data_IF_433111194671
#
_entry.id   IF_433111194671
#
_cell.length_a   1.000
_cell.length_b   1.000
_cell.length_c   1.000
_cell.angle_alpha   90.00
_cell.angle_beta   90.00
_cell.angle_gamma   90.00
#
_symmetry.space_group_name_H-M   'P 1'
#
loop_
_entity.id
_entity.type
_entity.pdbx_description
1 polymer ?
#
# COMPACT_ATOMS: atom_id res chain seq x y z
N UNK A 1 5.06 6.15 10.94
CA UNK A 1 5.35 4.72 10.18
C UNK A 1 3.53 4.17 10.26
N UNK A 2 4.14 2.71 9.42
CA UNK A 2 2.44 2.05 9.05
C UNK A 2 2.79 1.11 9.72
N UNK A 3 1.71 0.82 10.37
CA UNK A 3 1.20 -0.86 10.68
C UNK A 3 1.72 -2.20 10.16
N UNK A 4 2.45 -2.85 10.35
CA UNK A 4 2.86 -4.12 9.10
C UNK A 4 0.99 -4.98 9.45
N UNK A 5 0.49 -4.99 10.47
CA UNK A 5 -0.87 -5.93 10.34
C UNK A 5 -1.54 -5.52 9.79
N UNK A 6 -1.85 -3.75 9.63
CA UNK A 6 -3.16 -3.34 8.37
C UNK A 6 -2.34 -3.64 7.05
N UNK A 7 -1.22 -3.49 6.35
CA UNK A 7 -0.63 -3.67 5.25
C UNK A 7 -0.79 -5.20 5.16
N UNK A 8 -0.97 -6.02 5.93
CA UNK A 8 -1.23 -7.52 5.98
C UNK A 8 -2.81 -7.93 5.84
N UNK A 9 -3.32 -7.39 6.67
CA UNK A 9 -4.65 -7.54 6.58
C UNK A 9 -5.02 -7.11 4.82
N UNK A 10 -4.98 -6.30 4.37
CA UNK A 10 -5.47 -5.49 3.34
C UNK A 10 -4.92 -6.46 2.20
N UNK A 11 -3.80 -7.03 2.08
CA UNK A 11 -3.00 -8.01 1.14
C UNK A 11 -3.93 -9.81 1.06
N UNK A 12 -3.93 -9.82 2.23
CA UNK A 12 -5.15 -11.03 2.71
C UNK A 12 -6.75 -11.00 2.17
N UNK A 13 -6.96 -9.84 2.18
CA UNK A 13 -8.26 -9.65 1.86
C UNK A 13 -7.87 -9.16 0.12
N UNK A 14 -7.46 -8.86 -0.29
CA UNK A 14 -7.15 -9.33 -1.68
C UNK A 14 -7.16 -10.51 -2.58
N UNK A 15 -6.26 -11.51 -1.56
CA UNK A 15 -6.09 -12.37 -2.19
C UNK A 15 -6.90 -13.45 -1.43
N UNK A 16 -7.96 -13.23 -1.20
CA UNK A 16 -9.79 -14.02 -0.77
C UNK A 16 -9.81 -13.35 -1.70
N UNK A 17 -10.15 -12.40 -1.94
CA UNK A 17 -10.84 -11.92 -2.94
C UNK A 17 -10.90 -12.59 -4.65
N UNK A 18 -9.55 -12.21 -4.81
CA UNK A 18 -8.75 -13.24 -5.88
C UNK A 18 -9.44 -14.80 -6.20
N UNK A 19 -9.23 -15.31 -4.59
CA UNK A 19 -9.66 -17.41 -4.58
C UNK A 19 -10.98 -17.59 -4.67
N UNK A 20 -11.95 -16.53 -4.78
CA UNK A 20 -12.96 -16.73 -4.55
C UNK A 20 -13.54 -16.29 -5.83
N UNK A 21 -13.56 -15.24 -6.53
CA UNK A 21 -13.07 -15.13 -8.19
C UNK A 21 -13.11 -16.69 -8.76
N UNK A 22 -11.58 -17.08 -8.65
CA UNK A 22 -11.48 -18.18 -9.20
C UNK A 22 -12.04 -19.37 -9.28
N UNK A 23 -12.99 -19.37 -7.93
CA UNK A 23 -13.71 -20.80 -7.43
C UNK A 23 -15.05 -20.55 -8.43
N UNK A 24 -15.21 -19.43 -9.12
CA UNK A 24 -16.10 -19.53 -9.95
C UNK A 24 -17.81 -18.37 -9.21
N UNK A 25 -17.79 -17.74 -8.35
CA UNK A 25 -18.81 -16.91 -7.86
C UNK A 25 -19.87 -16.95 -8.70
N UNK A 26 -20.97 -16.67 -8.24
CA UNK A 26 -22.31 -16.31 -8.79
C UNK A 26 -22.33 -14.98 -9.63
N UNK A 27 -23.44 -14.61 -10.29
CA UNK A 27 -23.46 -13.53 -10.95
C UNK A 27 -23.04 -12.24 -10.43
N UNK A 28 -24.34 -11.91 -9.58
CA UNK A 28 -24.31 -11.42 -8.29
C UNK A 28 -22.97 -10.79 -7.67
N UNK A 29 -22.43 -12.32 -7.25
CA UNK A 29 -21.09 -12.06 -6.35
C UNK A 29 -19.81 -11.67 -6.67
N UNK A 30 -20.00 -12.19 -8.01
CA UNK A 30 -18.78 -11.86 -9.09
C UNK A 30 -18.71 -10.14 -9.44
N UNK A 31 -20.17 -9.96 -9.57
CA UNK A 31 -19.98 -8.14 -9.70
C UNK A 31 -19.28 -7.18 -8.12
N UNK A 32 -19.70 -7.90 -7.18
CA UNK A 32 -19.29 -7.04 -5.84
C UNK A 32 -17.85 -7.63 -5.99
N UNK A 33 -17.51 -8.39 -6.03
CA UNK A 33 -16.33 -9.00 -5.53
C UNK A 33 -15.08 -8.20 -6.38
N UNK A 34 -15.39 -8.55 -8.18
CA UNK A 34 -14.69 -7.73 -8.94
C UNK A 34 -14.75 -6.05 -8.52
N UNK A 35 -15.65 -5.80 -8.06
CA UNK A 35 -15.63 -4.15 -7.23
C UNK A 35 -14.96 -3.88 -6.56
N UNK A 36 -14.22 -5.09 -5.15
CA UNK A 36 -13.30 -4.60 -4.28
C UNK A 36 -12.23 -4.87 -5.28
N UNK A 37 -12.12 -6.19 -5.73
CA UNK A 37 -10.87 -6.52 -6.28
C UNK A 37 -10.48 -5.25 -6.97
N UNK A 38 -11.39 -4.84 -7.63
CA UNK A 38 -10.53 -3.46 -8.53
C UNK A 38 -10.16 -2.33 -7.39
N UNK A 39 -11.06 -1.87 -6.31
CA UNK A 39 -10.04 -0.86 -5.61
C UNK A 39 -9.03 -1.40 -4.84
N UNK A 40 -9.04 -2.52 -4.48
CA UNK A 40 -8.01 -2.74 -3.38
C UNK A 40 -6.75 -3.27 -4.57
N UNK A 41 -6.67 -3.46 -5.47
CA UNK A 41 -5.82 -3.22 -6.83
C UNK A 41 -4.42 -2.66 -6.55
N UNK A 42 -4.78 -1.07 -6.99
CA UNK A 42 -3.72 -0.22 -6.81
C UNK A 42 -3.11 -0.24 -5.35
N UNK A 43 -4.00 -0.50 -4.37
CA UNK A 43 -3.34 -0.18 -3.05
C UNK A 43 -2.66 -1.29 -2.81
N UNK A 44 -2.62 -2.70 -3.03
CA UNK A 44 -1.91 -3.91 -3.11
C UNK A 44 -0.84 -3.27 -3.92
N UNK A 45 -0.60 -2.87 -4.91
CA UNK A 45 0.42 -2.31 -5.82
C UNK A 45 1.24 -1.25 -4.96
N UNK A 46 0.54 -0.35 -4.62
CA UNK A 46 1.51 0.73 -3.75
C UNK A 46 1.98 -0.32 -2.27
N UNK A 47 1.19 -1.07 -1.53
CA UNK A 47 1.81 -1.64 -0.71
C UNK A 47 3.06 -2.50 -0.89
N UNK A 48 3.26 -3.26 -1.62
CA UNK A 48 3.98 -4.10 -2.55
C UNK A 48 5.15 -3.07 -2.91
N UNK A 49 5.21 -2.26 -3.21
CA UNK A 49 6.35 -1.21 -3.77
C UNK A 49 6.98 -0.58 -2.61
N UNK A 50 6.29 -0.22 -1.54
CA UNK A 50 6.30 0.60 -0.23
C UNK A 50 7.10 -0.39 0.51
N UNK A 51 6.67 -2.09 0.24
CA UNK A 51 7.49 -2.98 0.97
C UNK A 51 9.15 -3.28 0.40
N UNK A 52 9.04 -3.27 -1.30
CA UNK A 52 10.05 -3.65 -1.78
C UNK A 52 11.65 -2.34 -1.48
N UNK A 53 10.88 -1.22 -1.28
CA UNK A 53 11.74 -0.34 -0.69
C UNK A 53 12.42 0.00 0.70
N UNK A 54 11.60 -0.79 1.69
CA UNK A 54 11.53 -0.75 2.87
C UNK A 54 12.92 -2.23 3.15
N UNK A 55 12.85 -3.19 1.92
CA UNK A 55 13.54 -4.44 1.80
C UNK A 55 15.18 -3.59 1.09
N UNK A 56 14.98 -2.64 0.24
CA UNK A 56 16.00 -2.38 -0.29
C UNK A 56 17.09 -1.68 0.35
N UNK A 57 16.13 -1.13 1.67
CA UNK A 57 17.05 0.09 2.26
C UNK A 57 17.76 -0.73 3.45
N UNK A 58 16.86 -2.05 4.13
CA UNK A 58 17.88 -2.82 4.69
C UNK A 58 18.93 -3.66 4.31
N UNK A 59 18.75 -3.92 3.14
CA UNK A 59 19.61 -4.39 1.79
C UNK A 59 20.72 -3.91 1.74
N UNK A 60 20.70 -2.51 1.67
CA UNK A 60 21.65 -1.00 1.65
C UNK A 60 22.56 -0.72 2.92
N UNK A 61 21.91 -1.11 3.85
CA UNK A 61 22.69 -1.10 5.22
C UNK A 61 23.34 -2.25 5.26
N UNK A 62 23.05 -3.57 5.07
CA UNK A 62 23.51 -4.46 5.12
C UNK A 62 25.39 -4.42 4.33
N UNK A 63 24.71 -3.41 2.93
CA UNK A 63 26.22 -3.85 2.25
C UNK A 63 27.45 -2.86 3.03
N UNK A 64 26.50 -2.17 4.14
CA UNK A 64 27.77 -0.69 4.47
C UNK A 64 28.54 -1.02 5.26
N UNK A 65 28.58 -2.97 5.73
CA UNK A 65 29.23 -3.57 6.23
C UNK A 65 30.62 -3.97 5.62
N UNK A 66 30.07 -4.19 4.15
CA UNK A 66 31.43 -4.70 3.32
C UNK A 66 32.04 -3.67 2.55
N UNK A 67 33.35 -3.05 2.65
CA UNK A 67 34.52 -2.21 2.30
C UNK A 67 34.29 -1.86 0.88
N UNK A 68 34.06 -3.42 0.57
CA UNK A 68 33.90 -3.03 -1.27
C UNK A 68 32.98 -2.46 -1.49
N UNK A 69 31.47 -2.80 -0.94
CA UNK A 69 30.30 -2.13 -1.67
C UNK A 69 29.99 -0.87 -0.72
N UNK A 70 31.10 -0.46 0.25
CA UNK A 70 30.32 0.65 1.09
C UNK A 70 30.10 1.88 0.00
N UNK A 71 30.63 2.31 -0.88
CA UNK A 71 30.30 3.77 -1.23
C UNK A 71 29.51 3.56 -2.13
N UNK A 72 28.66 2.38 -3.19
CA UNK A 72 27.95 2.08 -3.69
C UNK A 72 26.56 2.05 -2.53
N UNK A 73 26.59 1.64 -1.57
CA UNK A 73 25.36 1.53 -0.53
C UNK A 73 25.59 2.88 0.04
N UNK A 74 26.29 3.60 0.01
CA UNK A 74 25.66 4.90 0.80
C UNK A 74 25.25 5.68 -0.74
N UNK A 75 25.54 4.97 -1.60
CA UNK A 75 24.57 6.11 -2.66
C UNK A 75 23.27 5.54 -2.59
N UNK A 76 23.04 4.52 -2.88
CA UNK A 76 21.97 3.85 -2.53
C UNK A 76 21.01 4.28 -1.42
N UNK A 77 21.48 4.43 0.04
CA UNK A 77 20.70 4.64 1.16
C UNK A 77 20.50 6.36 0.92
N UNK A 78 21.43 6.59 0.24
CA UNK A 78 21.25 8.33 0.19
C UNK A 78 19.92 8.39 -0.42
N UNK A 79 19.95 8.00 -1.83
CA UNK A 79 18.51 7.91 -2.39
C UNK A 79 17.18 7.28 -2.23
N UNK A 80 17.50 5.73 -1.32
CA UNK A 80 16.61 4.97 -1.07
C UNK A 80 15.36 5.90 0.13
N UNK A 81 16.41 5.82 1.09
CA UNK A 81 16.19 7.43 2.29
C UNK A 81 15.15 8.52 1.62
N UNK A 82 15.46 8.89 1.13
CA UNK A 82 15.12 10.30 0.49
C UNK A 82 13.71 9.96 -0.36
N UNK A 83 13.34 8.41 -1.00
CA UNK A 83 12.39 8.09 -1.59
C UNK A 83 10.97 7.77 -0.19
N UNK A 84 11.90 6.94 1.07
CA UNK A 84 11.10 6.28 1.77
C UNK A 84 9.67 7.43 2.65
N UNK A 85 10.17 8.70 2.67
CA UNK A 85 9.04 9.43 3.50
C UNK A 85 7.86 9.84 2.59
N UNK A 86 8.40 9.70 1.18
CA UNK A 86 7.46 10.13 0.32
C UNK A 86 6.39 8.65 -0.07
N UNK A 87 7.18 7.85 -0.13
CA UNK A 87 6.15 6.81 -0.48
C UNK A 87 5.28 6.05 1.28
N UNK A 88 5.73 6.53 2.25
CA UNK A 88 4.87 6.34 3.53
C UNK A 88 4.19 7.15 3.12
N UNK A 89 4.31 8.47 3.06
CA UNK A 89 3.34 9.51 2.85
C UNK A 89 2.21 8.83 1.94
N UNK A 90 2.26 8.93 1.05
CA UNK A 90 1.63 8.29 -0.27
C UNK A 90 0.66 7.59 0.58
N UNK A 91 1.60 6.00 0.77
CA UNK A 91 0.91 5.17 1.26
C UNK A 91 -0.41 5.38 2.52
N UNK A 92 0.12 5.81 3.28
CA UNK A 92 -0.77 6.44 4.58
C UNK A 92 -1.89 7.27 3.95
N UNK A 93 -1.94 8.27 2.95
CA UNK A 93 -2.96 8.58 2.25
C UNK A 93 -4.02 7.83 1.69
N UNK A 94 -3.81 6.65 0.92
CA UNK A 94 -4.36 5.87 -0.02
C UNK A 94 -4.95 5.13 1.45
N UNK A 95 -4.63 5.02 2.57
CA UNK A 95 -5.30 3.71 3.56
C UNK A 95 -5.93 4.49 4.34
N UNK A 96 -6.27 6.04 4.13
CA UNK A 96 -7.21 7.12 4.75
C UNK A 96 -8.70 6.11 4.63
N UNK A 97 -9.83 6.80 5.04
CA UNK A 97 -11.11 5.45 4.58
C UNK A 97 -11.64 7.08 3.80
N UNK A 98 -11.84 6.50 2.40
CA UNK A 98 -13.20 7.06 1.94
C UNK A 98 -13.94 8.53 2.53
N UNK A 99 -14.80 7.66 3.03
CA UNK A 99 -15.84 8.17 4.20
C UNK A 99 -15.34 9.14 5.03
N UNK A 100 -14.14 9.88 5.58
CA UNK A 100 -14.00 10.35 6.28
C UNK A 100 -13.13 11.65 5.18
N UNK A 101 -12.92 11.36 3.94
CA UNK A 101 -12.22 12.01 3.19
C UNK A 101 -13.77 12.98 2.54
N UNK A 102 -14.54 11.83 1.93
CA UNK A 102 -16.28 12.32 1.34
C UNK A 102 -16.77 12.90 2.07
N UNK A 103 -17.22 12.56 3.26
CA UNK A 103 -18.00 13.32 4.46
C UNK A 103 -18.12 14.65 4.44
N UNK A 104 -17.14 15.08 4.48
CA UNK A 104 -16.50 16.41 4.70
C UNK A 104 -17.37 17.37 4.18
N UNK A 105 -17.76 17.11 3.52
CA UNK A 105 -18.70 17.84 2.83
C UNK A 105 -20.20 17.99 2.05
N UNK A 106 -19.88 16.99 2.61
CA UNK A 106 -21.13 17.09 2.25
C UNK A 106 -21.89 17.24 3.17
N UNK A 107 -21.95 17.29 3.70
CA UNK A 107 -22.65 17.16 3.97
C UNK A 107 -22.95 17.71 5.18
N UNK A 108 -22.73 18.50 4.83
CA UNK A 108 -22.98 18.88 4.98
C UNK A 108 -23.70 19.66 5.04
N UNK A 109 -23.38 19.04 4.25
CA UNK A 109 -23.85 19.91 4.33
C UNK A 109 -24.53 20.09 3.91
N UNK A 110 -24.72 20.01 3.94
CA UNK A 110 -25.83 19.72 4.00
C UNK A 110 -26.58 20.23 4.29
N UNK A 111 -26.16 20.60 4.79
CA UNK A 111 -27.13 20.75 5.50
C UNK A 111 -27.39 21.37 5.15
N UNK A 112 -27.51 22.17 5.62
CA UNK A 112 -27.58 23.01 5.37
C UNK A 112 -28.05 23.15 5.40
N UNK A 113 -28.17 23.08 5.51
CA UNK A 113 -29.12 23.62 5.46
C UNK A 113 -29.94 24.08 5.70
#
# INVERSE_FOLDING_TARGET
>A
MIPDDRLEQIVQRFQFLEAKMNEGASGDEIASLGREYSELRPVVEQIAAYRQLSEDLAEAQEMLADPDMRALAEEELSLLSARFPDAERALQLTLLPKDAADSRPAMIEIRPG
#
